data_IF_039783272914
#
_entry.id   IF_039783272914
#
_cell.length_a   1.000
_cell.length_b   1.000
_cell.length_c   1.000
_cell.angle_alpha   90.00
_cell.angle_beta   90.00
_cell.angle_gamma   90.00
#
_symmetry.space_group_name_H-M   'P 1'
#
loop_
_entity.id
_entity.type
_entity.pdbx_description
1 polymer ?
#
# COMPACT_ATOMS: atom_id res chain seq x y z
N UNK A 1 -8.33 25.98 -9.21
CA UNK A 1 -8.64 26.12 -7.89
C UNK A 1 -7.62 25.80 -7.58
N UNK A 2 -7.14 26.13 -6.07
CA UNK A 2 -6.64 25.14 -4.78
C UNK A 2 -7.02 26.27 -3.95
N UNK A 3 -7.58 24.53 -3.07
CA UNK A 3 -7.90 25.10 -1.50
C UNK A 3 -6.78 24.26 -0.73
N UNK A 4 -6.18 24.83 0.00
CA UNK A 4 -4.90 24.47 1.42
C UNK A 4 -6.30 24.10 2.92
N UNK A 5 -6.69 22.88 3.25
CA UNK A 5 -7.41 22.28 4.29
C UNK A 5 -6.74 22.46 5.48
N UNK A 6 -6.44 22.34 6.49
CA UNK A 6 -6.22 23.05 8.07
C UNK A 6 -6.69 21.35 8.84
N UNK A 7 -7.77 20.80 8.69
CA UNK A 7 -7.85 20.22 9.43
C UNK A 7 -9.07 18.94 8.59
N UNK A 8 -9.47 17.79 8.95
CA UNK A 8 -10.13 16.95 8.20
C UNK A 8 -11.96 16.91 8.13
N UNK A 9 -12.46 18.11 8.91
CA UNK A 9 -13.62 18.59 8.77
C UNK A 9 -13.69 19.64 7.49
N UNK A 10 -12.84 20.64 7.32
CA UNK A 10 -12.50 21.03 6.59
C UNK A 10 -12.23 19.94 4.70
N UNK A 11 -11.73 19.59 4.72
CA UNK A 11 -11.57 18.10 3.56
C UNK A 11 -12.43 18.26 3.32
N UNK A 12 -13.37 17.26 4.37
CA UNK A 12 -15.28 17.14 4.42
C UNK A 12 -15.74 17.55 3.74
N UNK A 13 -16.03 18.94 4.51
CA UNK A 13 -16.96 20.31 3.83
C UNK A 13 -16.80 20.90 2.36
N UNK A 14 -15.17 20.45 1.78
CA UNK A 14 -14.84 20.80 0.89
C UNK A 14 -14.98 19.49 0.25
N UNK A 15 -15.10 18.33 -0.66
CA UNK A 15 -15.60 17.24 -1.14
C UNK A 15 -17.13 17.00 -1.00
N UNK A 16 -17.59 17.54 -0.02
CA UNK A 16 -19.52 17.91 -0.31
C UNK A 16 -19.82 19.13 -1.24
N UNK A 17 -18.61 19.75 -0.87
CA UNK A 17 -19.04 20.91 -1.84
C UNK A 17 -18.63 21.26 -3.33
N UNK A 18 -17.34 20.16 -3.24
CA UNK A 18 -16.77 19.78 -5.16
C UNK A 18 -16.61 18.44 -4.75
N UNK A 19 -17.57 17.49 -5.49
CA UNK A 19 -17.30 16.50 -5.56
C UNK A 19 -16.35 15.96 -6.48
N UNK A 20 -15.87 16.71 -7.18
CA UNK A 20 -15.22 16.32 -8.60
C UNK A 20 -13.94 16.66 -8.19
N UNK A 21 -13.82 17.77 -7.13
CA UNK A 21 -12.05 17.93 -6.92
C UNK A 21 -11.37 17.09 -6.67
N UNK A 22 -10.33 17.42 -7.39
CA UNK A 22 -9.14 16.16 -7.02
C UNK A 22 -8.47 16.61 -5.46
N UNK A 23 -8.44 15.86 -4.76
CA UNK A 23 -7.86 15.37 -3.40
C UNK A 23 -5.70 15.48 -3.73
N UNK A 24 -5.21 16.21 -3.67
CA UNK A 24 -3.54 15.84 -3.07
C UNK A 24 -2.99 16.27 -1.84
N UNK A 25 -2.73 15.15 -1.67
CA UNK A 25 -1.26 14.93 -0.62
C UNK A 25 -0.07 15.60 -1.00
N UNK A 26 1.47 14.83 -1.41
CA UNK A 26 2.32 14.92 -1.95
C UNK A 26 2.62 15.39 -3.63
N UNK A 27 1.53 14.98 -4.60
CA UNK A 27 1.52 15.00 -5.90
C UNK A 27 2.23 14.63 -6.28
N UNK A 28 2.99 13.60 -6.07
CA UNK A 28 4.84 12.88 -6.65
C UNK A 28 3.78 12.42 -8.30
N UNK A 29 2.88 11.70 -7.60
CA UNK A 29 2.41 10.57 -9.34
C UNK A 29 0.91 11.80 -9.82
N UNK A 30 0.50 12.58 -8.91
CA UNK A 30 -0.85 13.31 -9.66
C UNK A 30 -0.01 14.16 -10.82
N UNK A 31 0.83 15.24 -10.27
CA UNK A 31 1.68 15.69 -11.40
C UNK A 31 1.82 15.35 -12.93
N UNK A 32 2.02 13.78 -12.77
CA UNK A 32 2.15 12.97 -14.24
C UNK A 32 0.72 13.09 -14.95
N UNK A 33 -0.54 13.17 -13.96
CA UNK A 33 -1.13 13.38 -15.27
C UNK A 33 -1.51 15.06 -15.73
N UNK A 34 -0.75 15.51 -14.91
CA UNK A 34 -1.05 17.14 -15.35
C UNK A 34 0.36 17.50 -16.57
N UNK A 35 1.50 16.90 -15.87
CA UNK A 35 2.48 16.88 -17.08
C UNK A 35 2.45 16.24 -18.33
N UNK A 36 2.02 15.11 -18.15
CA UNK A 36 2.02 14.03 -19.17
C UNK A 36 0.58 13.74 -19.72
N UNK A 37 -0.75 14.20 -19.04
CA UNK A 37 -1.72 13.59 -19.56
C UNK A 37 -2.20 15.08 -19.73
N UNK A 38 -1.90 16.01 -19.37
CA UNK A 38 -2.63 17.46 -20.00
C UNK A 38 -3.96 17.71 -19.01
N UNK A 39 -3.75 16.48 -18.13
CA UNK A 39 -4.88 17.32 -16.80
C UNK A 39 -5.22 19.14 -16.29
N UNK A 40 -6.61 18.86 -16.19
CA UNK A 40 -6.54 20.29 -16.06
C UNK A 40 -7.63 20.35 -15.09
N UNK A 41 -7.44 19.96 -13.53
CA UNK A 41 -8.57 19.82 -12.57
C UNK A 41 -8.97 21.18 -11.96
N UNK A 42 -10.41 21.72 -12.19
CA UNK A 42 -11.16 22.83 -11.64
C UNK A 42 -10.61 22.86 -10.38
N UNK A 43 -10.45 21.98 -9.75
CA UNK A 43 -9.96 22.31 -8.21
C UNK A 43 -9.01 21.20 -7.49
N UNK A 44 -8.30 21.89 -7.30
CA UNK A 44 -6.98 21.06 -5.93
C UNK A 44 -6.98 21.10 -4.46
N UNK A 45 -7.67 19.98 -4.14
CA UNK A 45 -7.47 20.20 -2.34
C UNK A 45 -6.80 19.62 -1.77
N UNK A 46 -5.87 20.52 -1.36
CA UNK A 46 -4.41 19.97 -0.64
C UNK A 46 -4.76 19.86 0.94
N UNK A 47 -4.35 18.26 1.41
CA UNK A 47 -4.45 17.60 2.75
C UNK A 47 -3.17 18.22 3.68
N UNK A 48 -1.90 18.63 2.89
CA UNK A 48 -0.73 18.42 3.74
C UNK A 48 -0.82 19.39 4.81
N UNK A 49 -1.83 20.38 5.19
CA UNK A 49 -1.38 20.96 6.44
C UNK A 49 -2.58 20.37 7.27
N UNK A 50 -3.39 18.78 7.27
CA UNK A 50 -4.44 18.62 7.89
C UNK A 50 -3.12 17.81 8.54
N UNK A 51 -3.19 18.66 9.80
CA UNK A 51 -2.43 17.61 11.12
C UNK A 51 -2.61 16.38 11.26
N UNK A 52 -3.66 15.95 11.73
CA UNK A 52 -4.34 14.51 11.93
C UNK A 52 -3.83 13.63 10.62
N UNK A 53 -4.27 14.30 9.37
CA UNK A 53 -3.37 13.07 8.29
C UNK A 53 -2.04 13.17 8.25
N UNK A 54 -1.20 13.95 8.52
CA UNK A 54 0.05 13.77 8.64
C UNK A 54 0.85 13.00 10.10
N UNK A 55 -0.03 12.67 11.21
CA UNK A 55 0.62 12.02 12.19
C UNK A 55 0.86 10.54 11.83
N UNK A 56 2.38 10.01 12.15
CA UNK A 56 2.49 8.33 12.47
C UNK A 56 2.47 8.06 14.05
N UNK A 57 1.60 7.49 14.45
CA UNK A 57 2.32 7.33 16.12
C UNK A 57 1.21 5.29 16.05
N UNK A 58 2.33 4.88 17.38
CA UNK A 58 2.03 4.04 18.00
C UNK A 58 0.77 4.28 18.94
N UNK A 59 -0.68 3.42 18.17
CA UNK A 59 -1.66 3.50 19.12
C UNK A 59 -2.11 2.06 19.36
N UNK A 60 -2.86 1.85 20.55
CA UNK A 60 -2.85 0.13 21.16
C UNK A 60 -3.24 -0.88 20.17
N UNK A 61 -2.72 -1.38 20.15
CA UNK A 61 -2.80 -2.92 19.24
C UNK A 61 -1.90 -3.09 17.84
N UNK A 62 -1.58 -1.50 17.33
CA UNK A 62 -0.59 -1.51 16.30
C UNK A 62 -0.71 0.21 15.91
N UNK A 63 0.24 0.66 14.85
CA UNK A 63 0.62 1.60 14.06
C UNK A 63 -0.50 2.63 13.38
N UNK A 64 -1.01 3.66 13.62
CA UNK A 64 -1.84 4.47 12.82
C UNK A 64 -1.21 5.32 12.22
N UNK A 65 -1.18 4.95 11.00
CA UNK A 65 -0.57 6.23 10.01
C UNK A 65 -1.47 7.30 9.23
N UNK A 66 -1.38 8.36 9.09
CA UNK A 66 -2.26 9.54 8.85
C UNK A 66 -1.83 9.68 6.91
N UNK A 67 -2.75 9.47 6.33
CA UNK A 67 -3.01 9.04 4.82
C UNK A 67 -2.11 10.20 4.12
N UNK A 68 -1.62 11.35 4.73
CA UNK A 68 -1.17 12.49 4.07
C UNK A 68 0.45 12.45 4.91
N UNK A 69 0.84 11.25 5.64
CA UNK A 69 2.30 11.08 6.11
C UNK A 69 2.75 10.77 5.06
N UNK A 70 4.20 11.63 4.39
CA UNK A 70 5.28 11.13 3.82
C UNK A 70 5.77 9.92 4.10
N UNK A 71 6.33 9.22 2.87
CA UNK A 71 7.34 8.46 3.02
C UNK A 71 8.50 8.49 3.84
N UNK A 72 8.79 9.72 3.97
CA UNK A 72 10.29 9.95 4.92
C UNK A 72 9.64 10.27 6.15
N UNK A 73 8.30 10.38 6.70
CA UNK A 73 8.30 10.58 8.05
C UNK A 73 7.93 9.35 8.46
N UNK A 74 7.23 8.47 7.59
CA UNK A 74 6.68 7.30 8.16
C UNK A 74 7.50 5.84 8.17
N UNK A 75 8.93 5.99 7.05
CA UNK A 75 9.96 5.22 7.33
C UNK A 75 11.08 4.86 9.04
N UNK A 76 10.87 5.59 9.50
CA UNK A 76 11.38 5.58 10.76
C UNK A 76 10.71 4.67 11.65
N UNK A 77 9.43 5.30 11.92
CA UNK A 77 8.52 4.35 12.62
C UNK A 77 8.10 3.28 11.85
N UNK A 78 7.53 3.01 10.68
CA UNK A 78 7.82 1.81 10.18
C UNK A 78 9.03 0.80 10.33
N UNK A 79 10.03 1.66 10.38
CA UNK A 79 11.49 0.36 10.63
C UNK A 79 11.49 -0.07 12.05
N UNK A 80 11.12 0.56 13.18
CA UNK A 80 11.29 0.12 14.93
C UNK A 80 10.03 -0.89 15.05
N UNK A 81 9.20 -1.24 13.78
CA UNK A 81 8.39 -2.09 14.16
C UNK A 81 8.64 -3.45 13.15
N UNK A 82 9.18 -3.61 11.52
CA UNK A 82 9.36 -4.23 10.84
C UNK A 82 10.71 -3.62 10.20
N UNK A 83 11.59 -3.88 10.86
CA UNK A 83 12.75 -3.36 10.31
C UNK A 83 13.64 -4.53 8.68
N UNK A 84 12.65 -5.49 8.60
CA UNK A 84 12.67 -6.53 7.43
C UNK A 84 12.15 -5.27 5.97
N UNK A 85 11.55 -4.58 6.40
CA UNK A 85 11.41 -3.55 5.36
C UNK A 85 12.06 -2.41 4.73
N UNK A 86 13.53 -2.35 5.33
CA UNK A 86 14.42 -1.47 5.36
C UNK A 86 14.80 -1.45 3.67
N UNK A 87 15.32 -2.29 3.24
CA UNK A 87 15.36 -2.09 1.65
C UNK A 87 14.07 -1.47 0.88
N UNK A 88 12.82 -2.58 1.21
CA UNK A 88 12.08 -1.92 0.18
C UNK A 88 11.95 -0.41 0.03
N UNK A 89 11.35 -0.01 1.66
CA UNK A 89 11.33 1.58 1.64
C UNK A 89 12.57 2.69 1.31
N UNK A 90 14.02 1.92 1.76
CA UNK A 90 14.31 3.03 1.23
C UNK A 90 14.90 3.18 -0.77
N UNK A 91 14.50 2.06 -1.65
CA UNK A 91 14.51 1.74 -2.66
C UNK A 91 13.27 2.31 -3.43
N UNK A 92 12.29 2.84 -2.40
CA UNK A 92 10.93 3.54 -3.02
C UNK A 92 11.39 4.45 -3.63
N UNK A 93 11.12 4.91 -5.19
CA UNK A 93 11.51 6.12 -5.59
C UNK A 93 12.75 6.59 -5.40
N UNK A 94 13.28 7.85 -5.48
CA UNK A 94 14.45 8.73 -4.79
C UNK A 94 13.99 9.58 -3.61
N UNK A 95 15.12 9.89 -2.92
CA UNK A 95 15.19 10.55 -1.48
C UNK A 95 13.72 11.73 -1.79
N UNK A 96 13.85 12.87 -2.75
CA UNK A 96 13.06 13.55 -3.19
C UNK A 96 11.88 13.11 -3.53
N UNK A 97 11.18 12.20 -4.16
CA UNK A 97 9.93 11.51 -4.16
C UNK A 97 9.98 11.10 -2.97
N UNK A 98 10.67 10.55 -1.71
CA UNK A 98 9.74 9.89 -0.69
C UNK A 98 9.38 11.63 0.30
N UNK A 99 9.79 12.21 0.28
CA UNK A 99 10.11 13.13 0.74
C UNK A 99 8.85 14.30 0.38
N UNK A 100 7.57 13.62 -0.69
CA UNK A 100 6.39 14.57 -0.92
C UNK A 100 5.46 13.16 -0.75
N UNK A 101 5.78 12.15 -1.61
CA UNK A 101 5.17 10.78 -1.92
C UNK A 101 4.41 10.48 -0.31
N UNK A 102 2.91 10.54 -0.25
CA UNK A 102 2.15 9.73 0.96
C UNK A 102 1.94 8.88 0.88
N UNK A 103 1.70 7.91 1.81
CA UNK A 103 1.02 6.97 2.11
C UNK A 103 0.15 6.51 1.73
N UNK A 104 -1.15 6.96 2.20
CA UNK A 104 -2.55 6.88 1.40
C UNK A 104 -2.58 7.48 -0.31
N UNK A 105 -1.93 8.45 -0.32
CA UNK A 105 -1.46 8.97 -2.11
C UNK A 105 -1.08 7.86 -2.38
N UNK A 106 -0.65 6.53 -2.37
CA UNK A 106 0.07 5.50 -2.86
C UNK A 106 -1.26 4.21 -2.79
N UNK A 107 -1.77 4.16 -1.56
CA UNK A 107 -2.60 3.31 -1.86
C UNK A 107 -3.69 3.90 -2.33
N UNK A 108 -4.03 5.20 -2.69
CA UNK A 108 -5.39 5.66 -3.05
C UNK A 108 -5.24 5.66 -5.07
N UNK A 109 -3.50 5.81 -5.36
CA UNK A 109 -3.62 5.13 -6.73
C UNK A 109 -3.59 3.97 -7.15
N UNK A 110 -3.84 3.14 -6.86
CA UNK A 110 -4.22 1.73 -6.58
C UNK A 110 -3.17 1.24 -7.57
N UNK A 111 -2.17 1.50 -7.60
CA UNK A 111 -1.28 1.13 -8.74
C UNK A 111 -1.00 -0.04 -8.71
N UNK A 112 -1.36 -1.27 -9.73
CA UNK A 112 -0.74 -2.45 -9.34
C UNK A 112 0.96 -2.86 -8.87
N UNK A 113 1.45 -1.96 -9.30
CA UNK A 113 3.05 -1.81 -9.38
C UNK A 113 2.93 -1.16 -7.96
N UNK A 114 2.47 -0.62 -7.55
CA UNK A 114 2.84 -0.13 -6.13
C UNK A 114 3.39 -0.65 -4.96
N UNK A 115 4.57 -0.12 -4.11
CA UNK A 115 5.24 -1.08 -3.29
C UNK A 115 4.23 -1.04 -1.59
N UNK A 116 3.98 -0.03 -1.51
CA UNK A 116 3.18 0.02 0.13
C UNK A 116 2.04 -0.76 -0.13
N UNK A 117 0.97 -1.27 -0.98
CA UNK A 117 -0.05 -1.96 -1.04
C UNK A 117 0.40 -3.36 -0.51
N UNK A 118 1.38 -3.78 -1.30
CA UNK A 118 1.64 -5.63 -0.21
C UNK A 118 2.32 -5.34 0.61
N UNK A 119 2.80 -4.55 1.06
CA UNK A 119 3.41 -4.68 2.62
C UNK A 119 1.91 -4.29 3.32
N UNK A 120 0.92 -3.68 3.34
CA UNK A 120 -0.36 -3.66 3.70
C UNK A 120 -0.86 -4.43 3.95
N UNK A 121 -1.34 -5.46 2.49
CA UNK A 121 -2.13 -6.55 3.06
C UNK A 121 -1.11 -7.82 3.93
N UNK A 122 0.30 -8.16 3.38
CA UNK A 122 0.80 -9.21 4.10
C UNK A 122 0.70 -8.10 5.89
N UNK A 123 1.00 -7.32 6.20
CA UNK A 123 0.55 -6.45 7.27
C UNK A 123 -0.77 -7.21 8.03
N UNK A 124 -1.82 -7.14 7.09
CA UNK A 124 -3.53 -7.31 7.33
C UNK A 124 -3.85 -5.80 7.84
N UNK A 125 -3.22 -4.91 7.26
CA UNK A 125 -3.92 -3.31 7.44
C UNK A 125 -5.19 -3.42 7.43
N UNK A 126 -5.55 -2.05 7.94
CA UNK A 126 -7.05 -1.47 7.56
C UNK A 126 -6.64 -0.32 7.25
N UNK A 127 -7.89 0.37 6.33
CA UNK A 127 -8.15 1.91 6.17
C UNK A 127 -8.94 2.26 6.54
N UNK A 128 -9.13 3.87 6.88
CA UNK A 128 -10.10 4.33 7.57
C UNK A 128 -10.58 5.31 6.62
N UNK A 129 -12.00 5.43 5.98
CA UNK A 129 -12.40 6.17 5.40
C UNK A 129 -13.67 7.14 5.89
N UNK A 130 -13.55 8.17 4.91
CA UNK A 130 -14.30 9.45 6.02
C UNK A 130 -14.96 10.34 4.51
N UNK A 131 -16.53 10.42 4.77
CA UNK A 131 -17.53 10.97 4.04
C UNK A 131 -18.25 11.97 5.11
N UNK A 132 -18.46 13.29 4.63
CA UNK A 132 -18.54 14.35 5.39
C UNK A 132 -17.96 13.62 6.93
N UNK A 133 -19.09 13.39 7.85
CA UNK A 133 -19.34 13.55 9.39
C UNK A 133 -19.19 11.47 9.54
N UNK A 134 -19.46 11.05 8.27
CA UNK A 134 -19.32 9.53 8.37
C UNK A 134 -18.03 8.88 8.21
N UNK A 135 -17.75 7.78 9.01
CA UNK A 135 -16.66 7.17 8.64
C UNK A 135 -16.39 5.46 8.88
N UNK A 136 -15.85 4.82 7.96
CA UNK A 136 -16.10 3.47 7.79
C UNK A 136 -13.94 2.82 8.13
N UNK A 137 -14.32 1.88 8.42
CA UNK A 137 -12.89 1.30 8.23
C UNK A 137 -12.84 -0.03 7.03
N UNK A 138 -11.92 -0.57 6.51
CA UNK A 138 -12.18 -1.81 5.63
C UNK A 138 -11.00 -2.15 5.95
N UNK A 139 -10.99 -4.07 5.81
CA UNK A 139 -9.45 -4.26 5.78
C UNK A 139 -8.70 -3.75 4.01
N UNK A 140 -7.35 -3.82 4.49
CA UNK A 140 -6.94 -3.51 3.39
C UNK A 140 -7.15 -4.63 1.43
N UNK A 141 -7.22 -5.96 1.89
CA UNK A 141 -7.76 -6.73 1.05
C UNK A 141 -9.09 -6.42 0.01
N UNK A 142 -9.70 -5.30 1.10
CA UNK A 142 -10.99 -5.13 0.49
C UNK A 142 -11.00 -3.88 -0.58
N UNK A 143 -10.04 -3.15 -0.59
CA UNK A 143 -10.05 -1.82 -0.92
C UNK A 143 -9.70 -1.54 -2.14
N UNK A 144 -9.10 -2.37 -3.01
CA UNK A 144 -8.84 -2.48 -4.84
C UNK A 144 -9.88 -3.25 -5.10
N UNK A 145 -10.37 -3.33 -6.31
CA UNK A 145 -11.27 -3.47 -6.80
C UNK A 145 -11.09 -4.19 -8.35
N UNK A 146 -10.58 -3.44 -9.01
CA UNK A 146 -9.72 -3.51 -10.35
C UNK A 146 -9.08 -2.48 -10.75
N UNK A 147 -8.09 -2.38 -11.92
CA UNK A 147 -7.10 -2.04 -12.43
C UNK A 147 -7.74 -0.25 -11.95
N UNK A 148 -6.96 0.65 -11.27
CA UNK A 148 -6.77 1.89 -10.71
C UNK A 148 -8.56 2.13 -9.98
N UNK A 149 -9.18 0.58 -9.78
CA UNK A 149 -10.37 1.24 -9.30
C UNK A 149 -10.41 0.62 -7.72
N UNK A 150 -10.83 1.88 -6.40
CA UNK A 150 -10.64 1.36 -4.76
C UNK A 150 -12.57 1.25 -4.32
N UNK A 151 -12.14 1.08 -3.42
CA UNK A 151 -13.77 1.17 -2.90
C UNK A 151 -14.21 2.47 -2.08
N UNK A 152 -13.62 3.68 -2.66
CA UNK A 152 -13.52 4.78 -2.42
C UNK A 152 -15.37 5.10 -2.58
N UNK A 153 -15.74 5.38 -2.14
CA UNK A 153 -16.94 6.69 -2.72
C UNK A 153 -16.88 8.01 -3.05
N UNK A 154 -17.91 8.39 -4.01
CA UNK A 154 -17.61 9.58 -4.38
C UNK A 154 -17.85 10.79 -3.57
N UNK A 155 -16.47 11.48 -3.21
CA UNK A 155 -16.67 12.73 -2.00
C UNK A 155 -16.06 11.88 -0.68
N UNK A 156 -15.73 10.65 -0.86
CA UNK A 156 -14.47 9.80 0.44
C UNK A 156 -13.71 9.95 0.05
N UNK A 157 -13.05 9.97 1.50
CA UNK A 157 -11.54 9.68 1.44
C UNK A 157 -10.35 9.34 2.68
N UNK A 158 -9.38 9.12 2.37
CA UNK A 158 -8.56 8.09 2.95
C UNK A 158 -7.80 8.79 4.21
N UNK A 159 -8.62 8.80 5.56
CA UNK A 159 -8.31 9.45 6.84
C UNK A 159 -7.02 9.29 7.25
N UNK A 160 -6.66 7.73 7.11
CA UNK A 160 -5.42 7.09 7.98
C UNK A 160 -5.09 5.12 7.78
N UNK A 161 -4.45 4.73 7.97
CA UNK A 161 -3.82 3.14 7.43
C UNK A 161 -3.87 2.87 9.37
N UNK A 162 -4.54 1.30 9.77
CA UNK A 162 -3.72 1.26 10.39
C UNK A 162 -3.24 -0.25 10.23
N UNK A 163 -2.58 -0.87 11.04
CA UNK A 163 -1.32 -1.89 10.93
C UNK A 163 -1.36 -2.51 11.89
N UNK A 164 -1.74 -3.67 12.29
CA UNK A 164 -1.94 -4.17 14.00
C UNK A 164 0.10 -3.89 14.13
N UNK A 165 0.07 -4.45 15.01
CA UNK A 165 1.38 -4.86 15.64
C UNK A 165 1.73 -6.59 15.60
N UNK A 166 2.67 -7.25 14.77
CA UNK A 166 2.61 -8.95 14.69
C UNK A 166 2.76 -8.97 16.06
N UNK A 167 2.47 -10.53 16.26
CA UNK A 167 3.02 -11.26 17.55
C UNK A 167 4.25 -11.50 17.64
N UNK A 168 4.91 -11.88 18.64
CA UNK A 168 6.66 -11.38 18.88
C UNK A 168 7.24 -12.54 18.23
N UNK A 169 6.52 -13.64 18.06
CA UNK A 169 6.85 -14.61 17.18
C UNK A 169 6.80 -14.48 15.41
N UNK A 170 6.62 -13.47 14.72
CA UNK A 170 5.93 -13.44 13.24
C UNK A 170 7.14 -13.06 12.59
N UNK A 171 7.62 -13.09 11.95
CA UNK A 171 8.78 -12.77 10.25
C UNK A 171 7.88 -12.16 9.51
N UNK A 172 8.71 -11.24 8.94
CA UNK A 172 8.47 -10.34 7.81
C UNK A 172 9.33 -10.51 7.06
N UNK A 173 9.56 -10.40 5.42
CA UNK A 173 10.43 -10.43 4.48
C UNK A 173 9.65 -9.59 3.14
N UNK A 174 10.71 -8.58 2.91
CA UNK A 174 9.80 -7.89 1.51
C UNK A 174 11.00 -8.06 0.56
N UNK A 175 10.76 -8.05 -0.86
CA UNK A 175 11.48 -8.61 -2.07
C UNK A 175 10.95 -7.22 -2.87
N UNK A 176 12.15 -6.06 -3.73
CA UNK A 176 11.58 -5.43 -4.62
C UNK A 176 12.11 -6.09 -5.49
N UNK A 177 11.74 -6.36 -6.53
CA UNK A 177 12.56 -6.76 -8.10
C UNK A 177 12.35 -5.71 -8.99
N UNK A 178 13.42 -5.38 -9.84
CA UNK A 178 13.61 -3.64 -10.73
C UNK A 178 15.13 -4.30 -11.51
N UNK A 179 14.71 -3.41 -12.54
CA UNK A 179 15.16 -3.67 -13.63
C UNK A 179 16.93 -2.77 -13.60
N UNK A 180 16.52 -2.06 -12.60
CA UNK A 180 17.36 -1.12 -11.77
C UNK A 180 17.62 -1.15 -10.21
N UNK A 181 18.94 -0.73 -9.55
CA UNK A 181 18.84 -1.13 -7.84
C UNK A 181 17.88 0.21 -7.40
N UNK A 182 18.34 1.35 -7.84
CA UNK A 182 17.54 2.45 -7.22
C UNK A 182 16.62 3.35 -8.48
N UNK A 183 15.52 4.35 -8.03
CA UNK A 183 14.58 5.02 -8.15
C UNK A 183 14.23 4.25 -9.74
N UNK A 184 14.11 2.99 -9.19
CA UNK A 184 13.10 2.01 -10.47
C UNK A 184 11.42 1.30 -10.14
N UNK A 185 10.74 1.36 -10.55
CA UNK A 185 8.81 0.60 -9.79
C UNK A 185 9.87 -0.61 -10.27
N UNK A 186 8.53 -1.33 -9.26
CA UNK A 186 8.79 -2.89 -9.53
C UNK A 186 8.45 -3.38 -10.26
N UNK A 187 8.87 -4.69 -11.02
CA UNK A 187 8.64 -5.81 -12.09
C UNK A 187 7.47 -6.09 -11.31
N UNK A 188 7.90 -6.71 -9.66
CA UNK A 188 7.46 -7.87 -8.69
C UNK A 188 7.89 -7.17 -7.74
N UNK A 189 6.99 -6.89 -6.41
CA UNK A 189 7.19 -6.74 -5.12
C UNK A 189 6.45 -7.96 -4.14
N UNK A 190 7.21 -8.27 -3.56
CA UNK A 190 6.57 -9.27 -2.54
C UNK A 190 6.94 -9.16 -1.31
N UNK A 191 6.02 -9.11 -0.49
CA UNK A 191 5.90 -8.96 1.23
C UNK A 191 5.07 -10.67 1.73
N UNK A 192 6.14 -11.19 2.17
CA UNK A 192 5.76 -12.22 3.30
C UNK A 192 5.72 -12.08 4.54
N UNK A 193 4.53 -12.65 5.31
CA UNK A 193 4.45 -12.79 6.78
C UNK A 193 4.29 -13.83 7.45
N UNK A 194 4.42 -14.63 8.67
CA UNK A 194 4.39 -15.62 8.81
C UNK A 194 4.93 -16.03 10.33
N UNK A 195 4.25 -16.72 11.23
CA UNK A 195 4.55 -17.51 12.37
C UNK A 195 5.32 -18.86 12.43
N UNK A 196 5.81 -19.11 13.18
CA UNK A 196 6.43 -20.57 13.05
C UNK A 196 6.02 -21.16 14.61
N UNK A 197 5.10 -22.31 14.69
CA UNK A 197 4.58 -22.55 15.92
C UNK A 197 4.79 -24.21 15.26
N UNK A 198 5.82 -25.05 16.64
CA UNK A 198 5.69 -25.84 16.49
C UNK A 198 6.84 -26.70 14.99
N UNK A 199 7.40 -25.78 14.64
CA UNK A 199 7.82 -26.14 13.21
C UNK A 199 6.70 -26.14 12.05
N UNK A 200 5.85 -25.56 12.30
CA UNK A 200 4.62 -25.23 11.12
C UNK A 200 4.60 -24.17 10.94
N UNK A 201 4.49 -23.21 9.47
CA UNK A 201 4.17 -22.21 9.00
C UNK A 201 2.36 -22.01 10.04
N UNK A 202 2.30 -21.02 10.08
CA UNK A 202 1.00 -20.15 11.12
C UNK A 202 0.74 -18.70 10.70
N UNK A 203 -0.47 -18.10 10.60
CA UNK A 203 -0.43 -16.93 9.94
C UNK A 203 0.26 -16.37 8.85
N UNK A 204 0.07 -17.21 7.88
CA UNK A 204 0.59 -16.72 6.75
C UNK A 204 -0.21 -15.67 5.74
N UNK A 205 0.24 -15.04 5.49
CA UNK A 205 0.02 -13.95 4.24
C UNK A 205 1.09 -13.81 3.51
N UNK A 206 0.88 -13.68 2.54
CA UNK A 206 1.91 -13.52 1.41
C UNK A 206 1.22 -12.68 0.41
N UNK A 207 1.55 -11.51 -0.16
CA UNK A 207 1.04 -10.41 -0.83
C UNK A 207 2.00 -9.96 -2.03
N UNK A 208 1.15 -10.02 -3.20
CA UNK A 208 2.17 -9.03 -4.80
C UNK A 208 1.98 -8.02 -4.81
N UNK A 209 2.57 -7.04 -5.26
CA UNK A 209 2.65 -6.28 -6.35
C UNK A 209 2.92 -6.19 -8.12
N UNK A 210 2.24 -6.01 -8.99
CA UNK A 210 2.98 -6.55 -10.24
C UNK A 210 2.73 -8.01 -11.06
N UNK A 211 1.94 -8.35 -10.13
CA UNK A 211 1.06 -10.15 -10.16
C UNK A 211 0.23 -10.53 -10.97
N UNK A 212 -0.60 -9.22 -10.53
CA UNK A 212 -2.21 -8.89 -11.23
C UNK A 212 -2.29 -7.54 -11.65
N UNK A 213 -3.98 -7.43 -11.78
CA UNK A 213 -4.32 -5.98 -12.13
C UNK A 213 -4.36 -4.63 -11.01
N UNK A 214 -4.03 -5.68 -9.60
CA UNK A 214 -4.41 -5.22 -8.14
C UNK A 214 -3.34 -6.05 -7.75
N UNK A 215 -2.85 -4.90 -6.10
CA UNK A 215 -2.03 -5.65 -5.27
C UNK A 215 -2.63 -6.69 -4.57
N UNK A 216 -2.31 -7.84 -5.00
CA UNK A 216 -3.34 -8.95 -4.16
C UNK A 216 -2.44 -9.86 -3.18
N UNK A 217 -3.03 -10.58 -2.90
CA UNK A 217 -2.09 -12.11 -1.51
C UNK A 217 -2.26 -13.00 -2.43
N UNK A 218 -1.09 -13.53 -2.70
CA UNK A 218 -1.46 -15.73 -3.00
C UNK A 218 -2.33 -16.47 -2.44
N UNK A 219 -3.36 -16.52 -2.38
CA UNK A 219 -4.37 -17.63 -1.69
C UNK A 219 -4.28 -18.79 -1.81
N UNK A 220 -3.68 -19.26 -3.45
CA UNK A 220 -3.11 -21.27 -3.18
C UNK A 220 -2.28 -21.50 -2.45
N UNK A 221 -0.99 -20.19 -2.30
CA UNK A 221 0.07 -19.98 -1.97
C UNK A 221 -0.19 -20.38 -0.18
N UNK A 222 -0.92 -19.57 0.13
CA UNK A 222 -1.03 -19.00 1.62
C UNK A 222 -1.84 -20.38 2.40
N UNK A 223 -2.55 -20.96 1.61
CA UNK A 223 -3.69 -22.57 2.09
C UNK A 223 -2.29 -23.54 1.79
N UNK A 224 -1.14 -23.49 1.31
CA UNK A 224 -0.23 -24.86 0.90
C UNK A 224 0.61 -24.32 2.16
N UNK A 225 0.94 -23.06 2.75
CA UNK A 225 1.55 -23.05 3.83
C UNK A 225 1.34 -22.95 5.14
N UNK A 226 -0.55 -22.56 5.36
CA UNK A 226 -0.78 -23.11 6.58
C UNK A 226 -0.39 -24.11 7.19
N UNK A 227 -0.34 -24.14 8.57
CA UNK A 227 -0.52 -25.29 9.26
C UNK A 227 1.12 -26.92 8.72
N UNK A 228 1.41 -26.36 7.47
CA UNK A 228 2.35 -27.27 6.66
C UNK A 228 3.82 -27.27 7.98
N UNK A 229 4.68 -28.33 7.37
CA UNK A 229 5.85 -28.20 8.06
C UNK A 229 6.70 -27.22 7.35
N UNK A 230 7.91 -25.98 8.36
CA UNK A 230 8.36 -25.48 8.06
C UNK A 230 9.67 -26.06 7.18
N UNK A 231 9.61 -26.37 5.86
CA UNK A 231 10.79 -27.56 5.23
C UNK A 231 10.89 -27.31 3.61
N UNK A 232 11.80 -27.38 3.42
CA UNK A 232 12.04 -27.21 1.36
C UNK A 232 10.98 -27.45 0.60
N UNK A 233 10.29 -28.64 1.27
CA UNK A 233 9.20 -29.45 0.12
C UNK A 233 7.99 -28.94 0.35
N UNK A 234 7.67 -28.28 1.53
CA UNK A 234 6.46 -27.18 1.66
C UNK A 234 6.62 -25.96 0.81
N UNK A 235 7.86 -25.31 0.91
CA UNK A 235 8.39 -23.98 0.27
C UNK A 235 8.37 -24.52 -1.64
N UNK A 236 8.45 -25.74 -2.23
CA UNK A 236 8.51 -26.34 -3.45
C UNK A 236 6.32 -26.07 -4.11
N UNK A 237 5.81 -27.09 -3.11
CA UNK A 237 4.78 -26.83 -3.18
C UNK A 237 4.57 -25.39 -3.25
N UNK A 238 4.48 -24.70 -2.30
CA UNK A 238 3.49 -23.12 -2.24
C UNK A 238 4.07 -22.14 -3.31
N UNK A 239 5.26 -22.45 -3.90
CA UNK A 239 5.60 -21.51 -5.14
C UNK A 239 5.00 -22.53 -6.26
N UNK A 240 4.30 -23.53 -6.81
CA UNK A 240 3.68 -24.33 -7.78
C UNK A 240 2.47 -23.45 -7.73
N UNK A 241 1.63 -23.46 -6.15
CA UNK A 241 0.52 -23.05 -6.05
C UNK A 241 0.55 -21.19 -6.63
N UNK A 242 1.44 -20.74 -6.70
CA UNK A 242 1.32 -19.27 -7.04
C UNK A 242 0.72 -19.33 -8.23
N UNK A 243 1.09 -20.52 -9.37
CA UNK A 243 1.08 -20.12 -10.70
C UNK A 243 -0.86 -20.12 -10.63
N UNK A 244 -1.55 -20.93 -9.55
CA UNK A 244 -3.11 -20.94 -9.50
C UNK A 244 -3.30 -19.30 -9.18
N UNK A 245 -2.72 -18.81 -8.68
CA UNK A 245 -2.87 -16.80 -7.83
C UNK A 245 -2.83 -15.95 -8.99
N UNK A 246 -1.75 -16.20 -9.75
CA UNK A 246 -1.30 -15.06 -10.47
C UNK A 246 -1.07 -15.74 -11.78
N UNK A 247 -1.59 -15.03 -12.84
CA UNK A 247 -1.88 -14.56 -14.44
C UNK A 247 -1.07 -13.04 -14.99
N UNK A 248 0.42 -12.93 -14.53
CA UNK A 248 0.63 -11.83 -14.90
C UNK A 248 0.75 -11.71 -16.93
N UNK A 249 0.90 -10.23 -16.91
CA UNK A 249 0.73 -9.59 -18.19
C UNK A 249 2.21 -9.60 -18.46
N UNK A 250 2.31 -8.84 -19.89
CA UNK A 250 3.43 -8.34 -20.41
C UNK A 250 3.43 -6.62 -20.25
N UNK A 251 4.06 -6.40 -19.78
CA UNK A 251 4.19 -4.52 -19.85
C UNK A 251 5.81 -3.97 -19.90
N UNK A 252 5.33 -2.95 -19.49
CA UNK A 252 6.64 -1.90 -20.40
C UNK A 252 8.17 -2.61 -18.91
N UNK A 253 7.69 -2.71 -17.78
CA UNK A 253 8.47 -3.55 -16.31
C UNK A 253 9.14 -4.70 -16.42
N UNK A 254 7.93 -5.76 -17.40
CA UNK A 254 8.93 -7.03 -17.27
C UNK A 254 7.77 -8.04 -18.39
N UNK A 255 7.74 -9.02 -18.40
CA UNK A 255 7.15 -9.55 -19.46
C UNK A 255 6.71 -10.95 -18.41
N UNK A 256 5.62 -11.25 -18.81
CA UNK A 256 5.01 -11.89 -17.93
C UNK A 256 5.60 -13.75 -17.42
N UNK A 257 6.21 -14.02 -18.42
CA UNK A 257 7.26 -15.27 -18.35
C UNK A 257 8.44 -14.76 -16.96
N UNK A 258 9.23 -13.54 -17.04
CA UNK A 258 9.90 -13.42 -15.99
C UNK A 258 9.24 -13.30 -14.73
N UNK A 259 8.23 -12.68 -14.36
CA UNK A 259 7.18 -12.34 -13.70
C UNK A 259 6.65 -13.51 -12.98
N UNK A 260 6.90 -15.14 -13.25
CA UNK A 260 6.65 -16.61 -13.05
C UNK A 260 7.93 -17.15 -12.66
#
# INVERSE_FOLDING_TARGET
>A
GFKICADIAEVATALERYPQARLVGGSTDYSLEVTQGLAAPELLISVGRVREMNTCVAVSGGLRIGAAATLTEATPILLQHWPSLEELLLRFGSPQIRNQATIGGNVANASPVGDTPPVLLALDATVELRKGVSTRTLPMSEFFHSYKKTALDSGEFIVSIFIPFNHNDATVRAYKVTKRFEDDISAVCMVAHWSKVNNRFADVRVAFGGMAEIPTRGKACESVLEGSSFDLQTIDKAVIALSEDFSPIDDLRASATYRK
#
